data_IF_831227676735
#
_entry.id   IF_831227676735
#
_cell.length_a   1.000
_cell.length_b   1.000
_cell.length_c   1.000
_cell.angle_alpha   90.00
_cell.angle_beta   90.00
_cell.angle_gamma   90.00
#
_symmetry.space_group_name_H-M   'P 1'
#
loop_
_entity.id
_entity.type
_entity.pdbx_description
1 polymer ?
#
# COMPACT_ATOMS: atom_id res chain seq x y z
N UNK A 1 -0.50 0.68 6.86
CA UNK A 1 -1.02 1.62 6.16
C UNK A 1 -1.28 3.02 6.24
N UNK A 2 -0.80 4.01 5.31
CA UNK A 2 -0.71 5.42 5.46
C UNK A 2 -2.19 6.03 4.66
N UNK A 3 -2.20 7.57 5.08
CA UNK A 3 -3.06 8.02 4.51
C UNK A 3 -3.12 9.62 4.69
N UNK A 4 -2.73 10.74 3.66
CA UNK A 4 -2.93 11.91 3.69
C UNK A 4 -4.13 11.93 4.47
N UNK A 5 -5.20 11.76 4.42
CA UNK A 5 -6.01 12.43 5.46
C UNK A 5 -6.59 11.13 6.68
N UNK A 6 -7.40 11.98 7.32
CA UNK A 6 -8.24 11.33 8.34
C UNK A 6 -8.52 10.10 7.60
N UNK A 7 -8.56 8.86 8.37
CA UNK A 7 -9.48 7.84 8.16
C UNK A 7 -10.77 7.08 8.70
N UNK A 8 -11.12 6.40 7.86
CA UNK A 8 -12.99 6.23 7.97
C UNK A 8 -12.87 5.34 9.49
N UNK A 9 -13.65 5.52 10.51
CA UNK A 9 -14.01 4.24 11.80
C UNK A 9 -13.66 3.18 11.16
N UNK A 10 -14.16 2.91 10.03
CA UNK A 10 -14.11 1.19 9.57
C UNK A 10 -12.37 1.31 9.05
N UNK A 11 -11.78 1.68 9.13
CA UNK A 11 -10.17 1.89 9.04
C UNK A 11 -9.30 1.29 10.32
N UNK A 12 -9.83 2.35 11.44
CA UNK A 12 -9.50 2.30 12.66
C UNK A 12 -10.06 1.05 13.30
N UNK A 13 -11.25 1.00 13.24
CA UNK A 13 -11.22 -0.94 13.78
C UNK A 13 -10.51 -2.04 13.65
N UNK A 14 -9.81 -1.92 12.04
CA UNK A 14 -9.06 -2.77 11.80
C UNK A 14 -7.40 -3.23 12.64
N UNK A 15 -7.49 -1.94 13.12
CA UNK A 15 -6.33 -1.25 14.08
C UNK A 15 -6.02 -2.24 15.14
N UNK A 16 -7.84 -2.19 16.22
CA UNK A 16 -8.33 -2.24 17.12
C UNK A 16 -8.00 -4.25 17.44
N UNK A 17 -8.75 -4.31 16.12
CA UNK A 17 -9.11 -5.91 15.59
C UNK A 17 -7.68 -6.62 15.23
N UNK A 18 -6.76 -6.24 14.74
CA UNK A 18 -5.47 -6.59 14.18
C UNK A 18 -4.46 -5.97 14.71
N UNK A 19 -3.59 -6.57 15.91
CA UNK A 19 -2.23 -6.48 16.07
C UNK A 19 -0.99 -6.24 15.44
N UNK A 20 -1.18 -6.51 14.25
CA UNK A 20 -0.27 -6.33 13.24
C UNK A 20 -0.41 -5.62 12.26
N UNK A 21 -1.80 -4.87 12.14
CA UNK A 21 -2.06 -3.64 11.35
C UNK A 21 -1.39 -2.26 12.35
N UNK A 22 -0.76 -1.95 11.94
CA UNK A 22 -1.04 0.03 11.99
C UNK A 22 -1.47 0.82 11.48
N UNK A 23 -1.90 1.70 11.44
CA UNK A 23 -2.36 2.97 10.67
C UNK A 23 -2.35 4.38 10.89
N UNK A 24 -1.49 4.56 9.58
CA UNK A 24 -0.73 6.49 10.12
C UNK A 24 -1.88 7.22 9.15
N UNK A 25 -2.64 8.12 9.61
CA UNK A 25 -3.57 8.65 9.44
C UNK A 25 -2.66 10.29 9.62
N UNK A 26 -3.01 11.22 8.21
CA UNK A 26 -2.72 12.82 7.84
C UNK A 26 -1.17 12.18 8.15
N UNK A 27 -0.62 11.30 7.23
CA UNK A 27 0.79 11.51 7.00
C UNK A 27 1.44 12.54 6.08
N UNK A 28 2.45 12.67 6.01
CA UNK A 28 3.18 13.98 5.39
C UNK A 28 4.03 12.87 4.30
N UNK A 29 4.90 13.77 3.47
CA UNK A 29 5.83 13.33 2.52
C UNK A 29 6.66 12.43 3.03
N UNK A 30 7.72 13.80 3.76
CA UNK A 30 8.60 13.16 4.99
C UNK A 30 8.70 11.66 5.57
N UNK A 31 7.03 11.70 6.30
CA UNK A 31 7.41 10.63 7.29
C UNK A 31 6.73 9.47 6.25
N UNK A 32 6.32 9.39 4.72
CA UNK A 32 5.73 8.49 3.94
C UNK A 32 6.99 8.08 3.88
N UNK A 33 7.96 8.73 3.18
CA UNK A 33 9.49 8.29 2.91
C UNK A 33 10.28 7.43 3.88
N UNK A 34 10.27 7.83 5.02
CA UNK A 34 10.54 7.02 6.27
C UNK A 34 9.91 6.08 6.60
N UNK A 35 8.87 5.86 6.04
CA UNK A 35 8.12 4.08 6.57
C UNK A 35 8.01 3.45 5.44
N UNK A 36 8.30 4.34 4.07
CA UNK A 36 8.47 3.41 3.22
C UNK A 36 10.10 2.64 2.59
N UNK A 37 11.00 3.32 3.80
CA UNK A 37 12.43 2.70 3.42
C UNK A 37 12.30 1.76 4.53
N UNK A 38 10.97 1.61 5.16
CA UNK A 38 11.24 0.38 6.26
C UNK A 38 10.66 -0.69 5.76
N UNK A 39 9.88 -0.54 4.63
CA UNK A 39 9.29 -1.76 4.26
C UNK A 39 9.85 -2.23 3.01
N UNK A 40 10.00 -3.57 3.25
CA UNK A 40 10.38 -4.60 1.73
C UNK A 40 8.81 -4.67 0.62
N UNK A 41 7.70 -4.95 1.34
CA UNK A 41 7.37 -5.28 0.27
C UNK A 41 5.84 -3.91 0.14
N UNK A 42 5.69 -3.37 -0.91
CA UNK A 42 4.37 -2.47 -1.63
C UNK A 42 3.28 -3.20 -2.14
N UNK A 43 1.52 -2.76 -1.41
CA UNK A 43 0.82 -3.58 -1.51
C UNK A 43 -0.23 -2.67 -1.92
N UNK A 44 -0.75 -2.56 -3.53
CA UNK A 44 -1.20 -1.86 -4.35
C UNK A 44 -2.63 -1.88 -4.34
N UNK A 45 -3.39 -1.93 -3.32
CA UNK A 45 -4.66 -2.47 -3.03
C UNK A 45 -5.77 -1.29 -3.06
N UNK A 46 -5.23 -0.07 -2.99
CA UNK A 46 -6.32 1.30 -3.04
C UNK A 46 -7.10 1.36 -4.39
N UNK A 47 -8.44 1.33 -3.58
CA UNK A 47 -9.32 1.73 -4.65
C UNK A 47 -9.97 3.39 -5.46
N UNK A 48 -9.08 4.00 -4.53
CA UNK A 48 -9.35 5.65 -4.98
C UNK A 48 -8.20 5.98 -5.60
N UNK A 49 -8.34 7.30 -5.64
CA UNK A 49 -7.38 8.32 -6.42
C UNK A 49 -6.03 7.62 -5.97
N UNK A 50 -5.02 7.21 -6.68
CA UNK A 50 -3.51 6.90 -6.12
C UNK A 50 -3.12 7.99 -5.98
N UNK A 51 -2.35 8.68 -5.10
CA UNK A 51 -1.59 9.86 -4.30
C UNK A 51 -0.17 9.53 -4.84
N UNK A 52 0.59 10.20 -5.07
CA UNK A 52 1.92 10.67 -5.52
C UNK A 52 2.64 9.62 -6.50
N UNK A 53 3.64 9.97 -6.37
CA UNK A 53 5.10 8.78 -7.16
C UNK A 53 5.53 8.18 -6.31
N UNK A 54 4.14 7.09 -5.50
CA UNK A 54 4.55 6.54 -4.85
C UNK A 54 5.57 4.87 -5.25
N UNK A 55 4.32 4.18 -6.17
CA UNK A 55 4.77 3.27 -7.25
C UNK A 55 6.26 3.11 -7.47
N UNK A 56 6.81 4.64 -8.37
CA UNK A 56 7.84 4.57 -8.59
C UNK A 56 9.02 4.65 -7.68
N UNK A 57 8.86 5.03 -6.83
CA UNK A 57 9.55 5.35 -5.02
C UNK A 57 9.91 3.71 -4.67
N UNK A 58 8.82 3.12 -4.89
CA UNK A 58 8.54 1.60 -4.15
C UNK A 58 9.53 1.29 -5.66
N UNK A 59 9.31 1.16 -6.45
CA UNK A 59 10.37 0.19 -7.95
C UNK A 59 11.83 0.83 -7.68
N UNK A 60 11.96 2.03 -7.18
CA UNK A 60 13.57 2.58 -6.83
C UNK A 60 14.12 2.16 -5.61
N UNK A 61 13.36 1.64 -5.00
CA UNK A 61 13.84 1.44 -3.76
C UNK A 61 13.79 -0.53 -3.63
N UNK A 62 13.59 -1.06 -4.57
CA UNK A 62 13.40 -2.42 -5.17
C UNK A 62 12.58 -3.04 -3.98
N UNK A 63 11.40 -2.52 -3.75
CA UNK A 63 9.98 -3.44 -3.02
C UNK A 63 9.77 -4.50 -3.82
N UNK A 64 9.24 -5.07 -3.19
CA UNK A 64 8.30 -6.24 -3.95
C UNK A 64 6.61 -5.43 -4.16
N UNK A 65 6.36 -5.04 -5.28
CA UNK A 65 5.23 -4.67 -5.08
C UNK A 65 4.11 -5.77 -6.08
N UNK A 66 2.96 -5.84 -5.15
CA UNK A 66 1.87 -6.48 -5.44
C UNK A 66 0.49 -5.94 -5.16
N UNK A 67 -0.68 -5.65 -6.97
CA UNK A 67 -1.40 -5.48 -6.97
C UNK A 67 -2.53 -6.37 -7.46
N UNK A 68 -3.61 -5.88 -7.00
CA UNK A 68 -4.84 -6.58 -7.41
C UNK A 68 -4.99 -6.12 -8.78
N UNK A 69 -5.10 -6.88 -10.08
CA UNK A 69 -5.69 -6.74 -11.39
C UNK A 69 -6.56 -5.10 -11.63
N UNK A 70 -8.18 -5.37 -10.97
CA UNK A 70 -8.49 -3.98 -10.63
C UNK A 70 -8.45 -2.34 -10.03
N UNK A 71 -7.04 -2.91 -9.84
CA UNK A 71 -6.39 -1.43 -9.52
C UNK A 71 -4.98 -1.35 -9.69
N UNK A 72 -4.72 -2.42 -10.12
CA UNK A 72 -2.99 -2.38 -10.78
C UNK A 72 -3.00 -1.16 -11.71
N UNK A 73 -1.59 -0.09 -11.98
CA UNK A 73 -1.55 0.67 -13.17
C UNK A 73 -0.52 -0.09 -13.83
N UNK A 74 -0.80 0.21 -15.41
CA UNK A 74 -0.24 -0.09 -16.67
C UNK A 74 1.36 -0.48 -16.17
N UNK A 75 2.06 0.64 -15.04
CA UNK A 75 3.78 0.62 -15.39
C UNK A 75 3.89 -0.12 -13.77
N UNK A 76 2.70 -0.93 -13.37
CA UNK A 76 3.35 -1.65 -11.99
C UNK A 76 4.07 -2.60 -12.08
N UNK A 77 5.45 -2.39 -11.84
CA UNK A 77 6.70 -3.37 -12.41
C UNK A 77 6.74 -4.73 -11.27
N UNK A 78 4.86 -5.23 -11.09
CA UNK A 78 4.81 -5.41 -9.97
C UNK A 78 4.24 -6.98 -10.12
N UNK A 79 3.88 -7.87 -9.27
CA UNK A 79 2.84 -9.14 -9.49
C UNK A 79 1.84 -8.59 -9.72
N UNK A 80 1.08 -8.67 -10.43
CA UNK A 80 -0.41 -8.40 -10.51
C UNK A 80 -1.44 -9.94 -10.40
N UNK A 81 -2.32 -9.94 -9.61
CA UNK A 81 -3.34 -10.66 -8.99
C UNK A 81 -4.60 -10.29 -9.36
N UNK A 82 -5.46 -11.88 -9.80
CA UNK A 82 -6.77 -11.41 -9.71
C UNK A 82 -7.30 -12.00 -8.67
N UNK A 83 -7.12 -13.49 -8.08
CA UNK A 83 -7.42 -13.72 -6.73
C UNK A 83 -6.28 -14.08 -6.00
N UNK A 84 -6.49 -14.26 -4.62
CA UNK A 84 -5.42 -14.18 -3.52
C UNK A 84 -5.00 -15.83 -3.82
N UNK A 85 -5.66 -16.64 -4.59
CA UNK A 85 -4.76 -17.95 -4.87
C UNK A 85 -4.37 -18.26 -5.45
N UNK A 86 -4.11 -16.83 -6.34
CA UNK A 86 -3.00 -17.28 -7.54
C UNK A 86 -1.55 -16.51 -7.26
N UNK A 87 -1.13 -16.17 -5.74
CA UNK A 87 0.14 -16.10 -4.91
C UNK A 87 0.66 -17.38 -4.30
N UNK A 88 -0.22 -18.51 -4.26
CA UNK A 88 0.03 -19.81 -4.06
C UNK A 88 0.69 -20.78 -4.71
N UNK A 89 0.38 -20.96 -5.83
CA UNK A 89 0.67 -22.24 -7.46
C UNK A 89 2.19 -21.66 -7.56
#
# INVERSE_FOLDING_TARGET
MAAYTNMSTKLLHLEEEFPNIQLIPSINDEMLQDELEKADIYLDINRGLKVGEILKWAYEQNMLIFSYKEVAQAEAHGLVFEEIRDLCN
#
